data_IF_173747378686
#
_entry.id   IF_173747378686
#
_cell.length_a   1.000
_cell.length_b   1.000
_cell.length_c   1.000
_cell.angle_alpha   90.00
_cell.angle_beta   90.00
_cell.angle_gamma   90.00
#
_symmetry.space_group_name_H-M   'P 1'
#
loop_
_entity.id
_entity.type
_entity.pdbx_description
1 polymer ?
#
# COMPACT_ATOMS: atom_id res chain seq x y z
N UNK A 1 -9.76 1.47 -6.70
CA UNK A 1 -10.71 2.50 -5.51
C UNK A 1 -9.56 2.39 -4.48
N UNK A 2 -9.45 3.32 -4.09
CA UNK A 2 -8.53 3.83 -2.92
C UNK A 2 -9.53 4.13 -1.47
N UNK A 3 -9.00 3.93 -0.77
CA UNK A 3 -10.19 4.31 0.86
C UNK A 3 -9.57 3.47 1.88
N UNK A 4 -10.80 3.88 3.10
CA UNK A 4 -10.17 3.37 4.55
C UNK A 4 -10.01 1.26 4.49
N UNK A 5 -9.39 1.01 4.48
CA UNK A 5 -9.34 -1.02 4.79
C UNK A 5 -10.38 -1.30 4.69
N UNK A 6 -11.07 -0.58 5.95
CA UNK A 6 -12.76 -1.48 6.19
C UNK A 6 -13.73 -1.40 5.34
N UNK A 7 -13.87 0.09 4.60
CA UNK A 7 -14.31 0.31 3.79
C UNK A 7 -14.47 -0.40 2.09
N UNK A 8 -13.57 -0.64 1.88
CA UNK A 8 -12.56 -1.33 1.00
C UNK A 8 -12.58 -2.75 0.21
N UNK A 9 -12.41 -3.19 2.20
CA UNK A 9 -11.98 -5.01 1.79
C UNK A 9 -13.51 -5.61 1.32
N UNK A 10 -13.21 -7.00 1.01
CA UNK A 10 -14.20 -7.59 0.82
C UNK A 10 -14.77 -8.09 -0.68
N UNK A 11 -14.18 -6.66 -1.44
CA UNK A 11 -14.44 -7.15 -3.23
C UNK A 11 -14.50 -8.26 -3.54
N UNK A 12 -15.04 -8.22 -4.28
CA UNK A 12 -15.16 -10.30 -4.83
C UNK A 12 -13.97 -10.09 -6.33
N UNK A 13 -13.21 -10.79 -6.39
CA UNK A 13 -11.89 -10.79 -7.34
C UNK A 13 -10.76 -9.43 -6.70
N UNK A 14 -11.00 -8.96 -5.56
CA UNK A 14 -9.99 -7.89 -5.48
C UNK A 14 -10.09 -8.60 -4.04
N UNK A 15 -8.34 -7.47 -3.63
CA UNK A 15 -8.09 -7.18 -2.05
C UNK A 15 -7.26 -6.09 -2.14
N UNK A 16 -7.92 -5.93 -0.76
CA UNK A 16 -7.70 -4.69 -0.14
C UNK A 16 -6.16 -4.31 0.50
N UNK A 17 -4.95 -4.58 -0.59
CA UNK A 17 -3.72 -3.74 -0.22
C UNK A 17 -3.46 -2.56 0.45
N UNK A 18 -2.87 -3.08 2.08
CA UNK A 18 -2.61 -1.75 2.67
C UNK A 18 -0.77 -1.55 3.04
N UNK A 19 -0.25 -1.01 2.93
CA UNK A 19 1.37 -0.62 3.46
C UNK A 19 1.67 -1.77 4.69
N UNK A 20 2.88 -2.18 4.14
CA UNK A 20 3.02 -3.10 5.15
C UNK A 20 2.74 -3.27 6.85
N UNK A 21 2.17 -3.98 7.41
CA UNK A 21 1.90 -3.72 8.43
C UNK A 21 2.62 -3.78 9.65
N UNK A 22 3.93 -4.51 9.62
CA UNK A 22 4.63 -4.28 10.63
C UNK A 22 5.48 -3.15 10.34
N UNK A 23 6.15 -2.46 9.18
CA UNK A 23 6.42 -1.25 9.59
C UNK A 23 5.92 -0.72 9.50
N UNK A 24 4.51 -0.79 8.87
CA UNK A 24 3.79 0.38 9.36
C UNK A 24 3.35 1.00 10.58
N UNK A 25 3.52 -0.23 11.17
CA UNK A 25 3.52 -0.14 13.29
C UNK A 25 4.47 0.53 13.59
N UNK A 26 5.56 0.05 12.63
CA UNK A 26 6.73 0.76 13.34
C UNK A 26 7.31 1.99 13.23
N UNK A 27 6.95 2.47 11.85
CA UNK A 27 7.22 3.87 11.42
C UNK A 27 6.04 4.91 11.35
N UNK A 28 5.04 4.55 11.55
CA UNK A 28 3.71 5.47 12.07
C UNK A 28 3.34 5.18 13.32
N UNK A 29 3.50 6.63 13.77
CA UNK A 29 2.65 6.70 15.77
C UNK A 29 1.37 6.24 15.53
N UNK A 30 0.49 5.73 16.38
CA UNK A 30 -0.56 5.41 16.71
C UNK A 30 -1.22 4.98 15.37
N UNK A 31 -0.71 3.79 14.90
CA UNK A 31 -1.11 3.11 13.23
C UNK A 31 -2.09 2.39 13.89
N UNK A 32 -3.20 1.74 13.48
CA UNK A 32 -4.41 1.55 13.25
C UNK A 32 -4.55 0.58 12.07
N UNK A 33 -4.49 -0.63 11.40
CA UNK A 33 -4.72 -1.37 10.72
C UNK A 33 -6.06 -1.17 10.17
N UNK A 34 -7.14 -0.94 10.86
CA UNK A 34 -8.81 -0.95 10.31
C UNK A 34 -8.72 -0.15 9.71
N UNK A 35 -8.45 1.40 9.90
CA UNK A 35 -8.82 2.17 9.63
C UNK A 35 -7.94 2.75 8.34
N UNK A 36 -6.27 1.98 8.48
CA UNK A 36 -5.21 2.36 7.08
C UNK A 36 -5.77 2.62 5.77
N UNK A 37 -5.10 3.49 5.02
CA UNK A 37 -5.71 3.75 3.66
C UNK A 37 -4.86 2.54 2.92
N UNK A 38 -5.98 2.26 2.23
CA UNK A 38 -5.95 0.62 0.95
C UNK A 38 -6.06 0.93 -0.13
N UNK A 39 -5.65 0.07 -1.00
CA UNK A 39 -5.98 0.31 -2.42
C UNK A 39 -6.77 -1.05 -2.51
N UNK A 40 -7.76 -1.24 -3.47
CA UNK A 40 -8.06 -2.49 -4.32
C UNK A 40 -6.98 -3.06 -5.28
N UNK A 41 -6.91 -4.07 -5.04
CA UNK A 41 -6.15 -4.70 -6.80
C UNK A 41 -6.42 -5.93 -6.64
N UNK A 42 -6.07 -6.61 -7.96
CA UNK A 42 -6.51 -8.15 -7.95
C UNK A 42 -5.59 -9.06 -7.16
N UNK A 43 -5.83 -10.22 -6.35
CA UNK A 43 -5.63 -11.36 -5.62
C UNK A 43 -4.50 -11.86 -6.01
N UNK A 44 -4.21 -12.18 -7.86
CA UNK A 44 -3.19 -12.24 -8.56
C UNK A 44 -2.04 -11.41 -8.62
N UNK A 45 -0.95 -11.26 -8.07
CA UNK A 45 -0.09 -9.90 -7.99
C UNK A 45 0.00 -9.63 -6.62
N UNK A 46 -1.12 -10.01 -5.60
CA UNK A 46 -1.03 -9.18 -4.30
C UNK A 46 -0.51 -10.38 -3.23
N UNK A 47 -1.48 -11.48 -3.09
CA UNK A 47 -1.40 -13.13 -2.08
C UNK A 47 -1.63 -14.30 -3.18
N UNK A 48 -1.03 -14.29 -4.65
CA UNK A 48 -0.98 -15.17 -5.56
C UNK A 48 -0.01 -14.42 -6.65
N UNK A 49 1.49 -15.49 -6.89
CA UNK A 49 2.02 -14.82 -7.94
C UNK A 49 1.70 -14.94 -9.12
N UNK A 50 1.29 -13.57 -9.91
CA UNK A 50 1.64 -13.30 -11.28
C UNK A 50 2.28 -13.18 -12.04
N UNK A 51 2.39 -13.41 -13.80
CA UNK A 51 2.74 -13.09 -14.43
C UNK A 51 4.38 -11.60 -14.12
N UNK A 52 4.25 -10.57 -13.88
CA UNK A 52 4.52 -9.70 -13.11
C UNK A 52 5.55 -9.95 -11.80
N UNK A 53 4.95 -11.00 -11.09
CA UNK A 53 5.42 -11.71 -9.91
C UNK A 53 4.38 -11.39 -8.85
N UNK A 54 4.81 -10.93 -7.30
CA UNK A 54 3.91 -10.61 -6.51
C UNK A 54 4.61 -9.29 -5.37
N UNK A 55 4.02 -8.54 -5.11
CA UNK A 55 4.55 -7.76 -4.25
C UNK A 55 5.39 -8.09 -2.99
N UNK A 56 6.51 -6.92 -2.86
CA UNK A 56 7.93 -7.68 -1.89
C UNK A 56 6.86 -7.47 -0.52
N UNK A 57 7.23 -8.60 0.12
CA UNK A 57 7.05 -8.80 1.66
C UNK A 57 8.24 -8.75 2.35
N UNK A 58 9.13 -8.28 1.99
CA UNK A 58 10.43 -8.18 2.31
C UNK A 58 10.18 -7.00 3.12
N UNK A 59 10.50 -6.43 4.25
CA UNK A 59 11.05 -5.49 5.05
C UNK A 59 12.46 -4.70 5.10
N UNK A 60 13.59 -5.54 4.29
CA UNK A 60 14.81 -5.14 4.61
C UNK A 60 14.81 -4.03 3.79
N UNK A 61 15.71 -2.66 4.12
CA UNK A 61 16.16 -1.71 3.56
C UNK A 61 15.18 -0.69 3.58
N UNK A 62 14.23 -0.78 4.47
CA UNK A 62 13.66 0.40 4.97
C UNK A 62 13.63 1.03 5.93
N UNK A 63 13.96 2.12 6.47
CA UNK A 63 14.50 2.77 7.34
C UNK A 63 13.43 3.97 7.94
N UNK A 64 12.03 4.38 7.17
CA UNK A 64 11.52 5.04 7.28
C UNK A 64 9.72 5.34 6.89
N UNK A 65 9.45 5.82 7.19
CA UNK A 65 7.98 5.90 6.80
C UNK A 65 7.84 5.88 4.81
N UNK A 66 8.62 7.31 5.18
CA UNK A 66 8.58 7.99 3.08
C UNK A 66 9.22 6.49 2.02
N UNK A 67 10.15 5.50 3.04
CA UNK A 67 10.76 4.69 2.10
C UNK A 67 9.63 3.60 2.00
N UNK A 68 9.20 3.39 2.77
CA UNK A 68 7.76 2.07 2.58
C UNK A 68 6.95 2.46 1.82
N UNK A 69 6.39 4.02 1.70
CA UNK A 69 5.33 4.53 0.93
C UNK A 69 6.05 4.47 -0.86
N UNK A 70 6.98 4.68 -0.57
CA UNK A 70 7.61 4.85 -1.77
C UNK A 70 8.24 3.28 -2.92
N UNK A 71 8.38 2.37 -1.51
CA UNK A 71 8.42 1.03 -2.10
C UNK A 71 7.37 0.24 -2.48
N UNK A 72 5.69 0.42 -1.23
CA UNK A 72 4.63 -0.03 -1.93
C UNK A 72 4.00 0.56 -3.61
N UNK A 73 3.96 1.72 -3.64
CA UNK A 73 3.86 2.60 -5.00
C UNK A 73 4.44 1.48 -6.52
N UNK A 74 6.02 1.58 -5.85
CA UNK A 74 6.76 1.38 -6.85
C UNK A 74 6.43 -0.64 -6.75
N UNK A 75 6.31 -1.00 -6.42
CA UNK A 75 5.84 -2.30 -5.93
C UNK A 75 4.50 -2.18 -6.86
N UNK A 76 3.59 -2.00 -6.39
CA UNK A 76 2.10 -1.44 -7.11
C UNK A 76 2.09 -1.55 -8.55
N UNK A 77 3.20 -0.47 -8.59
CA UNK A 77 3.28 -0.12 -10.32
C UNK A 77 3.71 -1.23 -11.32
N UNK A 78 5.06 -1.94 -10.42
CA UNK A 78 5.78 -3.18 -10.95
C UNK A 78 4.63 -4.31 -11.30
N UNK A 79 4.23 -4.46 -10.12
CA UNK A 79 2.89 -5.95 -10.15
C UNK A 79 1.63 -5.82 -11.44
N UNK A 80 1.20 -5.01 -11.41
CA UNK A 80 -0.41 -4.08 -11.83
C UNK A 80 0.71 -2.91 -13.02
N UNK A 81 0.39 -3.21 -13.79
CA UNK A 81 0.99 -2.53 -15.19
C UNK A 81 -0.31 -1.74 -15.10
N UNK A 82 -1.47 -1.94 -15.38
CA UNK A 82 -2.85 -1.34 -15.64
C UNK A 82 -3.27 -0.40 -14.46
N UNK A 83 -2.40 -0.01 -13.41
CA UNK A 83 -3.22 0.39 -12.42
C UNK A 83 -2.95 1.80 -12.86
N UNK A 84 -4.47 2.78 -12.54
CA UNK A 84 -4.34 4.12 -12.85
C UNK A 84 -2.93 4.94 -12.04
N UNK A 85 -2.28 6.02 -13.03
CA UNK A 85 -1.57 6.71 -12.06
C UNK A 85 -2.25 7.88 -11.49
N UNK A 86 -3.51 8.22 -11.61
CA UNK A 86 -4.15 8.95 -10.70
C UNK A 86 -4.73 8.06 -9.12
N UNK A 87 -5.18 6.90 -9.29
CA UNK A 87 -5.02 6.10 -8.08
C UNK A 87 -3.86 5.72 -7.50
N UNK A 88 -2.43 5.69 -8.12
CA UNK A 88 -1.25 5.72 -7.26
C UNK A 88 -0.86 7.32 -6.25
N UNK A 89 -1.68 8.44 -6.84
CA UNK A 89 -1.36 10.19 -6.72
C UNK A 89 -2.30 10.10 -4.96
N UNK A 90 -3.55 9.71 -5.52
CA UNK A 90 -4.68 9.88 -4.40
C UNK A 90 -4.07 8.64 -3.30
N UNK A 91 -3.27 7.49 -3.48
CA UNK A 91 -2.89 7.00 -2.54
C UNK A 91 -1.93 7.71 -1.55
N UNK A 92 -0.88 8.03 -2.64
CA UNK A 92 0.28 9.21 -1.76
C UNK A 92 -0.50 10.12 -1.11
N UNK A 93 -0.84 10.67 -1.52
CA UNK A 93 -1.54 12.26 -0.88
C UNK A 93 -2.35 11.94 0.43
N UNK A 94 -3.34 10.98 0.22
CA UNK A 94 -3.61 10.87 1.38
C UNK A 94 -3.15 10.04 2.73
N UNK A 95 -1.93 9.26 2.10
CA UNK A 95 -0.81 8.85 2.96
C UNK A 95 -0.24 9.60 3.78
N UNK A 96 0.33 10.76 3.01
CA UNK A 96 1.18 12.14 3.40
C UNK A 96 -0.10 12.76 3.89
N UNK A 97 -1.23 12.93 3.70
CA UNK A 97 -1.93 13.72 4.72
C UNK A 97 -2.24 13.15 6.44
N UNK A 98 -2.69 11.77 6.08
CA UNK A 98 -2.64 10.65 7.31
C UNK A 98 -1.45 10.99 8.21
N UNK A 99 -0.25 10.78 7.40
CA UNK A 99 0.88 10.43 8.11
C UNK A 99 2.13 11.21 7.60
N UNK A 100 1.84 12.32 8.81
CA UNK A 100 3.47 13.40 8.27
C UNK A 100 4.60 12.70 8.27
N UNK A 101 5.02 11.64 8.91
CA UNK A 101 5.97 10.43 8.85
C UNK A 101 6.40 10.31 7.45
N UNK A 102 5.06 9.99 6.71
CA UNK A 102 5.29 9.87 5.03
C UNK A 102 6.05 10.89 4.70
N UNK A 103 5.89 12.24 4.91
CA UNK A 103 6.39 13.42 3.92
C UNK A 103 7.47 13.73 3.82
N UNK A 104 8.13 13.72 4.63
CA UNK A 104 10.18 13.60 4.75
C UNK A 104 10.61 12.55 5.05
N UNK A 105 11.89 12.54 5.09
CA UNK A 105 13.06 11.40 5.33
C UNK A 105 13.78 12.06 7.21
#
# INVERSE_FOLDING_TARGET
>A
MVGAYQDIKGYAGLDAHVGQKTLMKDLVENYDPQVALAINVPKVGHTISGPNGIVSRSTSRIENARQLLARDVMELRRVYDDIPNSSLRELIDLNKKMHPEMRYK
#
